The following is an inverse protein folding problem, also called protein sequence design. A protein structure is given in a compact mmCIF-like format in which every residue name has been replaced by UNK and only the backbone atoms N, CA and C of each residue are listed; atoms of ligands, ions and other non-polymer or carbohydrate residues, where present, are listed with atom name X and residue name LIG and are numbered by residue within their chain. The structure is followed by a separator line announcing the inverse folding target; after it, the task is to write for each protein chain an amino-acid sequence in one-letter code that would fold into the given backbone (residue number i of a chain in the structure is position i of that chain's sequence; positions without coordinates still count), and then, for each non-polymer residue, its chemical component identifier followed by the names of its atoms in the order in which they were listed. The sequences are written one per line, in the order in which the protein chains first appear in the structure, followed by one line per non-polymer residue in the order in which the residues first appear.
data_IF_909712054532
#
_entry.id   IF_909712054532
#
_cell.length_a   1.000
_cell.length_b   1.000
_cell.length_c   1.000
_cell.angle_alpha   90.00
_cell.angle_beta   90.00
_cell.angle_gamma   90.00
#
_symmetry.space_group_name_H-M   'P 1'
#
loop_
_entity.id
_entity.type
_entity.pdbx_description
1 polymer ?
#
# COMPACT_ATOMS: atom_id res chain seq x y z
N UNK A 1 23.28 40.94 23.93
CA UNK A 1 24.34 40.30 23.19
C UNK A 1 23.62 39.28 23.20
N UNK A 2 23.44 38.41 22.15
CA UNK A 2 22.44 37.42 21.96
C UNK A 2 24.03 36.16 21.44
N UNK A 3 24.30 35.36 22.39
CA UNK A 3 25.25 34.56 21.99
C UNK A 3 24.78 33.20 21.25
N UNK A 4 25.45 33.36 19.57
CA UNK A 4 25.38 32.50 18.57
C UNK A 4 26.04 31.28 18.79
N UNK A 5 24.63 29.54 19.21
CA UNK A 5 25.83 29.08 19.43
C UNK A 5 26.55 28.07 18.55
N UNK A 6 27.94 28.22 18.48
CA UNK A 6 28.59 27.74 16.94
C UNK A 6 28.36 26.19 16.65
N UNK A 7 27.45 25.61 17.46
CA UNK A 7 27.35 24.25 16.92
C UNK A 7 26.00 24.06 16.04
N UNK A 8 25.11 24.71 15.89
CA UNK A 8 23.93 24.79 14.67
C UNK A 8 24.42 24.55 13.06
N UNK A 9 25.39 24.12 13.04
CA UNK A 9 25.29 23.85 11.35
C UNK A 9 26.45 22.73 11.01
N UNK A 10 27.33 22.36 11.84
CA UNK A 10 29.20 21.45 11.58
C UNK A 10 28.17 20.11 11.08
N UNK A 11 28.85 19.62 10.20
CA UNK A 11 28.82 18.35 9.27
C UNK A 11 29.23 17.60 10.55
N UNK A 12 30.51 17.45 11.11
CA UNK A 12 30.79 16.89 12.09
C UNK A 12 30.32 17.24 13.87
N UNK A 13 29.98 16.33 14.36
CA UNK A 13 29.26 16.72 15.42
C UNK A 13 29.97 16.34 16.57
N UNK A 14 30.70 17.78 17.14
CA UNK A 14 31.70 17.58 18.27
C UNK A 14 31.50 16.44 19.75
N UNK A 15 32.49 16.25 20.38
CA UNK A 15 32.16 15.44 21.36
C UNK A 15 31.34 16.03 22.35
N UNK A 16 31.22 17.04 22.81
CA UNK A 16 30.58 17.91 23.19
C UNK A 16 28.87 17.96 23.56
N UNK A 17 28.58 17.67 22.39
CA UNK A 17 27.01 17.61 21.26
C UNK A 17 26.55 16.22 21.12
N UNK A 18 27.34 14.97 21.57
CA UNK A 18 26.43 13.91 21.33
C UNK A 18 25.34 13.51 21.08
N UNK A 19 24.31 14.06 22.26
CA UNK A 19 22.90 13.75 22.48
C UNK A 19 22.34 15.12 22.09
N UNK A 20 20.69 14.41 21.72
CA UNK A 20 19.59 15.63 20.89
C UNK A 20 19.83 16.22 22.54
N UNK A 21 19.04 17.77 22.57
CA UNK A 21 18.89 18.30 23.28
C UNK A 21 17.68 18.14 24.37
N UNK A 22 18.22 18.19 25.36
CA UNK A 22 16.75 17.64 26.25
C UNK A 22 15.50 18.03 26.23
N UNK A 23 14.84 18.66 25.41
CA UNK A 23 13.64 19.79 25.20
C UNK A 23 13.08 18.79 23.76
N UNK A 24 14.00 18.65 23.16
CA UNK A 24 13.75 17.49 21.84
C UNK A 24 13.37 16.10 22.46
N UNK A 25 14.19 15.67 23.06
CA UNK A 25 13.96 13.91 23.85
C UNK A 25 12.47 13.79 24.80
N UNK A 26 12.46 15.29 25.32
CA UNK A 26 10.91 14.90 25.42
C UNK A 26 9.82 15.18 24.24
N UNK A 27 10.22 15.85 23.44
CA UNK A 27 8.82 15.45 22.14
C UNK A 27 8.90 14.50 21.90
N UNK A 28 10.27 13.66 21.90
CA UNK A 28 10.15 12.37 20.91
C UNK A 28 9.76 11.30 22.05
N UNK A 29 8.55 10.32 21.36
CA UNK A 29 8.09 8.95 22.12
C UNK A 29 9.09 8.10 22.17
N UNK A 30 10.02 7.84 23.16
CA UNK A 30 10.80 6.99 23.46
C UNK A 30 10.03 5.54 23.39
N UNK A 31 9.10 5.07 23.76
CA UNK A 31 8.43 3.82 24.43
C UNK A 31 8.77 3.07 23.25
N UNK A 32 8.77 1.39 23.42
CA UNK A 32 9.41 0.80 23.00
C UNK A 32 8.39 0.57 21.87
N UNK A 33 8.93 0.31 20.31
CA UNK A 33 8.42 0.58 19.28
C UNK A 33 7.38 -0.88 19.18
N UNK A 34 8.57 -1.70 20.19
CA UNK A 34 7.91 -3.33 19.78
C UNK A 34 6.35 -3.29 19.83
N UNK A 35 5.98 -3.66 18.86
CA UNK A 35 3.91 -3.91 18.03
C UNK A 35 3.54 -2.59 18.27
N UNK A 36 4.24 -1.60 18.08
CA UNK A 36 3.75 -0.27 18.01
C UNK A 36 3.02 -0.13 16.28
N UNK A 37 3.92 -0.87 15.66
CA UNK A 37 3.66 -1.09 14.16
C UNK A 37 2.09 -2.25 13.79
N UNK A 38 1.15 -1.62 13.43
CA UNK A 38 0.24 -2.26 12.83
C UNK A 38 0.10 -3.71 12.07
N UNK A 39 -0.07 -4.67 12.15
CA UNK A 39 -0.09 -6.07 11.35
C UNK A 39 -0.05 -5.00 10.36
N UNK A 40 0.83 -5.66 9.16
CA UNK A 40 0.76 -5.50 7.42
C UNK A 40 0.02 -5.32 7.07
N UNK A 41 -0.97 -4.43 6.85
CA UNK A 41 -1.88 -3.77 6.15
C UNK A 41 -1.27 -3.52 4.49
N UNK A 42 -2.50 -4.33 3.86
CA UNK A 42 -2.25 -4.61 2.26
C UNK A 42 -3.30 -3.01 2.11
N UNK A 43 -2.70 -2.51 0.64
CA UNK A 43 -3.06 -1.32 0.11
C UNK A 43 -3.30 -1.75 -1.66
N UNK A 44 -4.71 -2.20 -1.54
CA UNK A 44 -5.24 -2.46 -2.84
C UNK A 44 -5.43 -0.48 -3.89
N UNK A 45 -4.76 -0.68 -4.52
CA UNK A 45 -5.10 0.93 -5.19
C UNK A 45 -5.51 0.23 -6.35
N UNK A 46 -7.14 1.02 -7.05
CA UNK A 46 -7.95 0.30 -7.66
C UNK A 46 -7.68 1.51 -8.95
N UNK A 47 -7.03 1.58 -10.14
CA UNK A 47 -7.07 2.02 -11.23
C UNK A 47 -8.59 2.39 -12.04
N UNK A 48 -8.97 3.04 -11.84
CA UNK A 48 -10.35 3.76 -12.60
C UNK A 48 -10.06 4.85 -12.78
N UNK A 49 -10.85 5.04 -14.48
CA UNK A 49 -10.83 6.48 -14.95
C UNK A 49 -11.66 6.90 -14.24
N UNK A 50 -11.81 7.78 -13.35
CA UNK A 50 -12.35 8.58 -12.50
C UNK A 50 -12.23 9.45 -12.13
N UNK A 51 -12.03 10.66 -12.81
CA UNK A 51 -11.82 12.32 -12.66
C UNK A 51 -11.59 12.22 -10.84
N UNK A 52 -10.46 12.92 -10.33
CA UNK A 52 -10.49 12.91 -8.75
C UNK A 52 -11.45 14.06 -8.36
N UNK A 53 -11.94 15.19 -9.29
CA UNK A 53 -13.38 15.80 -9.40
C UNK A 53 -14.35 15.06 -9.22
N UNK A 54 -14.53 14.24 -9.62
CA UNK A 54 -15.87 13.03 -8.86
C UNK A 54 -15.52 12.18 -8.26
N UNK A 55 -14.90 11.71 -7.04
CA UNK A 55 -14.62 11.01 -6.37
C UNK A 55 -15.62 11.68 -5.19
N UNK A 56 -16.56 10.74 -4.49
CA UNK A 56 -17.02 10.28 -3.28
C UNK A 56 -16.11 10.91 -1.77
N UNK A 57 -16.69 11.14 -0.68
CA UNK A 57 -16.02 10.98 0.82
C UNK A 57 -15.25 9.81 1.05
N UNK A 58 -16.11 9.02 1.10
CA UNK A 58 -15.87 7.67 1.33
C UNK A 58 -15.89 6.67 -0.24
N UNK A 59 -15.08 6.04 -0.44
CA UNK A 59 -15.00 4.89 -1.30
C UNK A 59 -15.90 3.91 -1.93
N UNK A 60 -16.85 3.57 -0.85
CA UNK A 60 -17.95 2.92 -0.63
C UNK A 60 -18.94 3.29 -1.51
N UNK A 61 -19.57 5.02 -1.38
CA UNK A 61 -20.62 5.70 -2.26
C UNK A 61 -19.84 6.25 -3.64
N UNK A 62 -18.60 5.40 -4.34
CA UNK A 62 -18.46 5.26 -5.40
C UNK A 62 -19.74 5.13 -6.40
N UNK A 63 -20.02 5.38 -7.11
CA UNK A 63 -21.09 5.14 -8.52
C UNK A 63 -20.50 3.96 -9.25
N UNK A 64 -20.99 3.12 -9.85
CA UNK A 64 -20.60 1.45 -10.37
C UNK A 64 -20.83 0.55 -9.83
N UNK A 65 -20.19 -0.66 -9.69
CA UNK A 65 -20.64 -2.24 -8.79
C UNK A 65 -19.11 -1.99 -8.74
N UNK A 66 -18.05 -1.54 -9.58
CA UNK A 66 -16.92 -2.49 -9.38
C UNK A 66 -16.34 -2.11 -8.07
N UNK A 67 -16.23 -1.39 -7.06
CA UNK A 67 -15.51 -0.91 -5.83
C UNK A 67 -16.78 -2.11 -4.68
N UNK A 68 -17.64 -1.51 -4.93
CA UNK A 68 -19.16 -1.99 -3.93
C UNK A 68 -18.77 -3.59 -4.22
N UNK A 69 -18.61 -4.35 -5.13
CA UNK A 69 -18.43 -5.67 -5.81
C UNK A 69 -17.28 -6.10 -4.84
N UNK A 70 -16.19 -5.76 -5.09
CA UNK A 70 -14.87 -5.55 -4.10
C UNK A 70 -14.84 -6.05 -2.85
N UNK A 71 -15.07 -4.49 -2.24
CA UNK A 71 -15.48 -4.68 -1.44
C UNK A 71 -16.46 -5.99 -0.30
N UNK A 72 -17.47 -6.32 -1.07
CA UNK A 72 -18.23 -6.74 -0.56
C UNK A 72 -17.31 -8.68 -0.75
N UNK A 73 -17.06 -8.81 -1.47
CA UNK A 73 -15.89 -9.97 -1.53
C UNK A 73 -14.96 -9.91 -0.26
N UNK A 74 -13.82 -8.87 -0.53
CA UNK A 74 -13.05 -8.77 0.78
C UNK A 74 -13.87 -8.97 2.15
N UNK A 75 -14.86 -8.04 2.52
CA UNK A 75 -15.36 -8.47 3.90
C UNK A 75 -16.06 -9.80 3.95
N UNK A 76 -16.53 -10.43 2.89
CA UNK A 76 -17.20 -12.30 2.94
C UNK A 76 -15.86 -13.29 3.03
N UNK A 77 -14.32 -12.66 2.84
CA UNK A 77 -13.29 -13.29 2.70
C UNK A 77 -12.66 -13.01 3.99
N UNK A 78 -12.76 -12.05 4.89
CA UNK A 78 -11.79 -11.60 5.57
C UNK A 78 -10.88 -12.27 6.50
N UNK A 79 -12.13 -13.27 7.03
CA UNK A 79 -11.55 -14.19 8.12
C UNK A 79 -10.66 -15.19 7.44
N UNK A 80 -10.61 -15.32 6.14
CA UNK A 80 -9.43 -16.58 5.55
C UNK A 80 -8.42 -15.79 5.00
N UNK A 81 -8.43 -14.05 4.94
CA UNK A 81 -7.64 -13.78 4.38
C UNK A 81 -6.04 -13.49 5.68
N UNK A 82 -7.38 -13.21 6.82
CA UNK A 82 -5.81 -13.00 7.81
C UNK A 82 -5.65 -11.57 7.85
N UNK A 83 -5.66 -10.61 7.44
CA UNK A 83 -5.00 -9.28 7.91
C UNK A 83 -5.96 -8.38 6.64
N UNK A 84 -5.63 -7.27 7.14
CA UNK A 84 -6.79 -5.68 6.83
C UNK A 84 -5.99 -5.44 5.62
N UNK A 85 -7.34 -5.41 4.29
CA UNK A 85 -6.67 -4.38 3.26
C UNK A 85 -7.50 -3.35 3.11
N UNK A 86 -6.51 -2.55 2.78
CA UNK A 86 -6.95 -0.86 2.36
C UNK A 86 -7.07 -0.72 1.18
N UNK A 87 -8.45 -0.42 0.80
CA UNK A 87 -9.03 -0.34 -0.59
C UNK A 87 -8.89 1.42 -0.70
N UNK A 88 -8.29 1.67 -1.80
CA UNK A 88 -7.73 3.16 -2.23
C UNK A 88 -8.39 3.31 -4.03
N UNK A 89 -9.29 4.35 -4.68
CA UNK A 89 -9.90 4.67 -5.72
C UNK A 89 -8.52 5.36 -5.97
N UNK A 90 -7.47 5.16 -7.06
CA UNK A 90 -6.62 5.89 -7.97
C UNK A 90 -7.19 6.70 -9.15
N UNK A 91 -6.65 7.33 -9.81
CA UNK A 91 -7.29 8.38 -11.27
C UNK A 91 -5.65 7.60 -11.97
N UNK A 92 -6.01 6.92 -12.84
CA UNK A 92 -5.35 6.49 -14.09
C UNK A 92 -5.65 6.86 -15.36
N UNK A 93 -5.01 7.34 -15.77
CA UNK A 93 -5.29 7.30 -17.47
C UNK A 93 -5.13 5.67 -18.29
N UNK A 94 -6.62 5.18 -17.67
CA UNK A 94 -6.92 4.08 -18.53
C UNK A 94 -7.17 4.34 -20.11
N UNK A 95 -6.47 3.69 -20.70
CA UNK A 95 -6.98 3.63 -22.30
C UNK A 95 -8.34 2.80 -22.53
N UNK A 96 -8.73 2.30 -21.10
CA UNK A 96 -10.50 1.81 -20.93
C UNK A 96 -11.32 2.88 -19.95
N UNK A 97 -12.22 2.60 -21.00
CA UNK A 97 -13.25 3.95 -20.36
C UNK A 97 -14.25 2.91 -19.66
N UNK A 98 -14.25 1.78 -19.37
CA UNK A 98 -15.27 0.90 -18.72
C UNK A 98 -14.74 0.50 -17.54
N UNK A 99 -16.70 1.46 -16.56
CA UNK A 99 -16.32 1.31 -14.73
C UNK A 99 -16.88 -0.20 -14.83
N UNK A 100 -16.22 -1.46 -15.20
CA UNK A 100 -16.68 -2.69 -14.94
C UNK A 100 -15.09 -3.30 -15.19
N UNK A 101 -14.06 -2.56 -15.83
CA UNK A 101 -12.54 -2.67 -15.93
C UNK A 101 -11.59 -2.06 -14.89
N UNK A 102 -11.12 -2.04 -14.36
CA UNK A 102 -9.82 -1.43 -13.66
C UNK A 102 -8.07 -2.08 -13.45
N UNK A 103 -7.34 -1.40 -13.29
CA UNK A 103 -5.83 -2.18 -12.88
C UNK A 103 -6.01 -2.14 -11.30
N UNK A 104 -5.44 -2.77 -10.86
CA UNK A 104 -5.26 -3.20 -9.19
C UNK A 104 -3.38 -3.10 -9.29
N UNK A 105 -3.08 -2.26 -8.16
CA UNK A 105 -1.90 -2.50 -7.92
C UNK A 105 -1.99 -2.35 -6.04
N UNK A 106 -0.70 -3.20 -5.85
CA UNK A 106 -0.99 -3.99 -4.75
C UNK A 106 0.29 -3.52 -3.97
N UNK A 107 0.51 -3.24 -2.64
CA UNK A 107 1.97 -2.65 -1.84
C UNK A 107 1.54 -3.77 -0.93
N UNK A 108 2.41 -3.70 0.27
CA UNK A 108 3.90 -3.08 -0.43
C UNK A 108 4.33 -3.94 -1.77
N UNK A 109 3.41 -5.31 -1.53
CA UNK A 109 3.59 -6.64 -2.76
C UNK A 109 4.35 -6.40 -4.04
N UNK A 110 4.36 -4.88 -4.36
CA UNK A 110 4.12 -4.33 -5.69
C UNK A 110 4.20 -5.31 -6.66
N UNK A 111 2.97 -5.63 -6.54
CA UNK A 111 2.12 -6.20 -8.01
C UNK A 111 1.07 -5.49 -8.42
N UNK A 112 1.12 -5.46 -9.67
CA UNK A 112 0.27 -4.70 -10.71
C UNK A 112 -0.53 -6.00 -11.61
N UNK A 113 -1.94 -6.04 -11.35
CA UNK A 113 -3.04 -6.57 -12.07
C UNK A 113 -3.98 -5.71 -13.16
N UNK A 114 -3.44 -6.43 -14.61
CA UNK A 114 -4.14 -5.09 -15.78
C UNK A 114 -5.14 -5.64 -16.33
N UNK A 115 -6.26 -4.72 -16.64
CA UNK A 115 -7.80 -5.17 -17.10
C UNK A 115 -8.67 -6.03 -16.05
N UNK A 116 -8.66 -5.74 -14.89
CA UNK A 116 -9.49 -6.74 -14.40
C UNK A 116 -10.69 -6.36 -14.39
N UNK A 117 -11.32 -7.16 -14.95
CA UNK A 117 -13.25 -7.11 -14.91
C UNK A 117 -14.02 -7.37 -13.95
N UNK A 118 -15.17 -7.16 -13.56
CA UNK A 118 -15.92 -7.07 -12.30
C UNK A 118 -16.09 -8.33 -12.08
N UNK A 119 -15.98 -9.31 -13.49
CA UNK A 119 -16.48 -10.35 -13.05
C UNK A 119 -15.99 -11.80 -12.37
N UNK A 120 -14.22 -11.00 -13.08
CA UNK A 120 -13.20 -11.97 -12.35
C UNK A 120 -12.92 -11.83 -10.94
N UNK A 121 -13.37 -10.17 -10.65
CA UNK A 121 -13.07 -9.97 -9.23
C UNK A 121 -13.19 -11.10 -7.87
N UNK A 122 -13.76 -12.33 -8.07
CA UNK A 122 -14.34 -13.31 -6.63
C UNK A 122 -13.06 -14.01 -7.19
N UNK A 123 -12.78 -14.48 -8.37
CA UNK A 123 -11.71 -15.65 -8.63
C UNK A 123 -10.58 -15.32 -8.43
N UNK A 124 -9.98 -13.91 -8.88
CA UNK A 124 -8.88 -13.03 -8.07
C UNK A 124 -8.71 -13.15 -6.72
N UNK A 125 -9.41 -12.72 -5.80
CA UNK A 125 -9.95 -12.43 -4.74
C UNK A 125 -8.94 -14.06 -4.14
N UNK A 126 -10.04 -15.19 -4.28
CA UNK A 126 -9.38 -16.40 -3.73
C UNK A 126 -8.00 -16.55 -4.26
N UNK A 127 -7.98 -16.08 -5.32
CA UNK A 127 -6.50 -17.23 -5.67
C UNK A 127 -5.37 -15.88 -5.25
N UNK A 128 -5.62 -14.66 -5.03
CA UNK A 128 -4.18 -13.96 -4.51
C UNK A 128 -3.80 -13.66 -3.21
N UNK A 129 -5.57 -13.96 -2.24
CA UNK A 129 -5.71 -13.30 -1.10
C UNK A 129 -5.69 -14.70 -0.28
N UNK A 130 -6.39 -15.35 -1.08
CA UNK A 130 -7.13 -16.79 0.53
C UNK A 130 -6.09 -18.02 0.10
N UNK A 131 -5.82 -18.04 -1.51
CA UNK A 131 -5.12 -19.76 -1.31
C UNK A 131 -3.69 -19.56 -1.81
N UNK A 132 -3.11 -18.64 -2.50
CA UNK A 132 -1.90 -18.30 -2.63
C UNK A 132 -1.09 -17.36 -1.78
N UNK A 133 -1.25 -17.12 -0.76
CA UNK A 133 -0.62 -16.45 -0.06
C UNK A 133 0.68 -15.99 -0.03
N UNK A 134 2.07 -17.39 -0.59
CA UNK A 134 3.05 -17.36 -0.84
C UNK A 134 3.57 -16.30 -1.51
N UNK A 135 2.88 -15.51 -2.71
CA UNK A 135 3.46 -14.10 -3.27
C UNK A 135 3.36 -13.10 -2.10
N UNK A 136 2.47 -13.49 -1.10
CA UNK A 136 2.16 -11.97 -0.28
C UNK A 136 2.62 -12.54 1.15
N UNK A 137 3.29 -13.60 1.68
CA UNK A 137 3.53 -13.97 2.81
C UNK A 137 5.13 -13.75 2.46
N UNK A 138 5.63 -13.00 1.94
CA UNK A 138 7.44 -12.26 2.13
C UNK A 138 7.66 -11.35 3.17
N UNK A 139 7.37 -11.46 4.34
CA UNK A 139 7.97 -11.34 5.28
C UNK A 139 8.21 -12.11 6.65
N UNK A 140 8.54 -13.30 6.05
CA UNK A 140 8.78 -14.05 6.85
C UNK A 140 10.70 -13.39 7.38
N UNK A 141 10.87 -12.68 8.54
CA UNK A 141 12.03 -12.24 9.00
C UNK A 141 13.24 -13.19 9.21
N UNK A 142 12.78 -13.94 9.10
CA UNK A 142 14.02 -15.38 9.35
C UNK A 142 14.45 -15.63 8.33
N UNK A 143 14.05 -14.94 6.63
CA UNK A 143 14.52 -14.91 5.20
C UNK A 143 15.86 -14.33 4.84
N UNK A 144 17.00 -14.56 4.68
CA UNK A 144 17.82 -13.82 4.21
C UNK A 144 17.17 -12.67 2.41
N UNK A 145 18.01 -11.67 2.74
CA UNK A 145 17.31 -10.87 1.33
C UNK A 145 17.33 -11.47 0.20
N UNK A 146 18.48 -12.50 -0.48
CA UNK A 146 18.85 -13.37 -1.28
C UNK A 146 17.70 -14.12 -1.48
N UNK A 147 17.45 -15.68 -0.11
CA UNK A 147 16.08 -16.17 -0.56
C UNK A 147 14.61 -15.29 -0.52
N UNK A 148 14.73 -14.12 -0.07
CA UNK A 148 13.28 -13.24 -0.47
C UNK A 148 13.60 -12.69 -2.09
N UNK A 149 14.58 -12.62 -2.37
CA UNK A 149 14.65 -12.63 -4.11
C UNK A 149 14.81 -13.81 -5.31
N UNK A 150 15.21 -15.21 -4.41
CA UNK A 150 14.67 -16.15 -5.29
C UNK A 150 13.19 -16.38 -5.29
N UNK A 151 12.30 -16.09 -4.28
CA UNK A 151 10.77 -16.55 -4.32
C UNK A 151 10.10 -15.94 -5.38
N UNK A 152 10.88 -14.89 -5.73
CA UNK A 152 10.19 -13.13 -6.54
C UNK A 152 9.84 -14.05 -8.00
N UNK A 153 10.05 -15.46 -8.83
CA UNK A 153 9.83 -15.03 -9.46
C UNK A 153 8.29 -15.82 -10.32
N UNK A 154 7.44 -16.64 -9.00
CA UNK A 154 6.22 -17.16 -9.52
C UNK A 154 5.15 -16.29 -9.20
N UNK A 155 4.90 -15.38 -10.36
CA UNK A 155 3.67 -14.73 -10.05
C UNK A 155 2.52 -15.71 -10.54
N UNK A 156 0.89 -15.52 -10.00
CA UNK A 156 -0.10 -16.09 -10.37
C UNK A 156 -0.45 -15.88 -11.66
N UNK A 157 -0.15 -16.95 -12.37
CA UNK A 157 -1.01 -16.92 -13.78
C UNK A 157 -3.31 -17.14 -13.75
N UNK A 158 -3.11 -15.82 -14.00
CA UNK A 158 -5.05 -15.51 -13.80
C UNK A 158 -5.51 -16.24 -15.12
N UNK A 159 -6.97 -16.51 -15.45
CA UNK A 159 -7.54 -17.20 -16.86
C UNK A 159 -7.93 -16.24 -16.96
N UNK A 160 -8.13 -16.10 -18.54
CA UNK A 160 -8.41 -14.95 -19.53
C UNK A 160 -7.97 -13.89 -19.32
N UNK A 161 -7.51 -12.49 -19.93
CA UNK A 161 -6.78 -11.35 -20.34
C UNK A 161 -6.26 -9.94 -18.56
N UNK A 162 -6.21 -10.93 -17.38
CA UNK A 162 -5.70 -10.30 -16.29
C UNK A 162 -4.19 -10.70 -16.50
N UNK A 163 -3.31 -9.90 -16.92
CA UNK A 163 -1.83 -9.22 -16.84
C UNK A 163 -1.71 -9.03 -15.23
N UNK A 164 -0.87 -9.89 -14.63
CA UNK A 164 -0.45 -9.76 -13.49
C UNK A 164 1.38 -9.77 -13.58
N UNK A 165 1.97 -8.66 -12.67
CA UNK A 165 3.37 -8.15 -13.21
C UNK A 165 3.54 -7.53 -12.37
N UNK A 166 4.82 -8.28 -11.57
CA UNK A 166 5.65 -6.92 -10.52
C UNK A 166 6.46 -5.71 -10.93
N UNK A 167 5.74 -4.86 -10.53
CA UNK A 167 6.15 -3.33 -10.75
C UNK A 167 7.36 -3.33 -10.81
N UNK A 168 8.17 -3.12 -11.53
CA UNK A 168 9.92 -2.71 -11.66
C UNK A 168 10.58 -1.61 -11.21
N UNK A 169 11.60 -1.45 -10.08
CA UNK A 169 11.98 -0.30 -9.76
C UNK A 169 11.51 0.07 -8.42
N UNK A 170 11.63 1.23 -7.74
CA UNK A 170 11.34 1.54 -6.12
C UNK A 170 10.00 2.42 -6.70
N UNK A 171 9.07 1.72 -6.01
CA UNK A 171 7.50 2.05 -6.00
C UNK A 171 7.05 2.64 -4.72
N UNK A 172 7.15 3.67 -4.34
CA UNK A 172 6.45 4.24 -2.89
C UNK A 172 4.98 4.75 -3.57
N UNK A 173 4.31 4.23 -2.82
CA UNK A 173 3.14 4.87 -2.51
C UNK A 173 3.07 5.62 -1.24
N UNK A 174 2.58 7.46 -2.22
CA UNK A 174 2.89 8.66 -1.15
C UNK A 174 1.34 8.81 -1.31
N UNK A 175 0.51 9.19 -0.02
CA UNK A 175 -0.52 9.48 -0.17
C UNK A 175 -0.22 10.51 0.86
N UNK A 176 -0.65 11.72 -0.09
CA UNK A 176 -0.74 13.58 0.28
C UNK A 176 -2.11 14.00 0.25
N UNK A 177 -2.32 13.79 1.68
CA UNK A 177 -3.40 14.49 2.38
C UNK A 177 -3.23 16.06 2.65
N UNK A 178 -4.15 16.90 1.91
CA UNK A 178 -4.09 18.43 1.95
C UNK A 178 -5.09 18.38 3.43
N UNK A 179 -4.56 18.92 4.51
CA UNK A 179 -4.91 19.24 5.69
C UNK A 179 -6.26 18.79 6.10
N UNK A 180 -7.21 18.42 6.53
CA UNK A 180 -8.39 17.51 6.85
C UNK A 180 -8.80 16.98 5.75
N UNK A 181 -8.24 16.59 4.83
CA UNK A 181 -8.49 15.55 3.82
C UNK A 181 -8.48 14.30 4.30
N UNK A 182 -9.16 13.59 4.14
CA UNK A 182 -9.01 12.02 4.97
C UNK A 182 -8.96 10.90 3.49
N UNK A 183 -9.76 11.37 2.32
CA UNK A 183 -9.28 10.72 0.89
C UNK A 183 -7.78 10.47 0.65
N UNK A 184 -7.60 8.99 0.80
CA UNK A 184 -6.43 8.59 -0.14
C UNK A 184 -7.18 7.97 -0.87
#
# INVERSE_FOLDING_TARGET
STRFDACTGCEIPCKKHVSYPSAILKEIDQSDMRNSVEKHRRHLCIGQSILPSQWPKDVKDLQGNYIKKLTKILQENNNSIGYSIKLTATSIVSQNNSEQIADWYLFPDQIKLHNVHIKQIKDIVQKLFVNDQSIIKIKDKTKTIEEQLKQNNHLPVFYENVKCEKLHGLWILVCCHYQRDQRC
#
